data_IF_025474798705
#
_entry.id   IF_025474798705
#
_cell.length_a   1.000
_cell.length_b   1.000
_cell.length_c   1.000
_cell.angle_alpha   90.00
_cell.angle_beta   90.00
_cell.angle_gamma   90.00
#
_symmetry.space_group_name_H-M   'P 1'
#
loop_
_entity.id
_entity.type
_entity.pdbx_description
1 polymer ?
#
# COMPACT_ATOMS: atom_id res chain seq x y z
N UNK A 1 3.39 28.24 -4.33
CA UNK A 1 2.26 29.40 -3.81
C UNK A 1 2.74 29.69 -2.53
N UNK A 2 4.36 29.70 -2.03
CA UNK A 2 5.05 30.07 -1.08
C UNK A 2 4.08 29.78 0.31
N UNK A 3 3.40 29.15 0.30
CA UNK A 3 2.82 28.09 1.74
C UNK A 3 3.68 26.38 1.98
N UNK A 4 4.10 26.78 2.90
CA UNK A 4 4.83 25.63 3.71
C UNK A 4 3.51 24.28 3.88
N UNK A 5 3.40 23.47 3.04
CA UNK A 5 2.62 22.46 2.92
C UNK A 5 3.26 21.16 3.93
N UNK A 6 4.54 21.17 3.64
CA UNK A 6 4.82 19.38 4.39
C UNK A 6 6.90 20.12 4.83
N UNK A 7 7.07 18.88 5.72
CA UNK A 7 8.57 18.82 5.96
C UNK A 7 8.51 17.52 6.52
N UNK A 8 9.97 16.83 6.17
CA UNK A 8 10.23 15.39 5.99
C UNK A 8 12.18 15.35 6.66
N UNK A 9 12.07 14.74 7.69
CA UNK A 9 13.08 14.90 8.04
C UNK A 9 14.30 13.76 7.53
N UNK A 10 13.50 12.58 7.20
CA UNK A 10 14.28 11.46 6.78
C UNK A 10 13.67 10.88 5.07
N UNK A 11 14.87 11.92 4.70
CA UNK A 11 14.91 11.37 2.93
C UNK A 11 14.74 10.71 1.95
N UNK A 12 14.76 9.40 2.98
CA UNK A 12 14.72 7.99 2.38
C UNK A 12 13.52 7.48 2.60
N UNK A 13 11.96 8.14 3.35
CA UNK A 13 11.05 7.54 3.08
C UNK A 13 10.14 8.76 1.82
N UNK A 14 9.09 8.00 1.19
CA UNK A 14 8.13 8.73 0.98
C UNK A 14 7.30 9.21 1.65
N UNK A 15 6.94 10.49 1.77
CA UNK A 15 5.47 10.66 2.38
C UNK A 15 4.22 11.27 1.35
N UNK A 16 2.81 11.44 1.80
CA UNK A 16 2.21 11.89 1.08
C UNK A 16 1.93 13.47 1.89
N UNK A 17 1.28 14.53 0.94
CA UNK A 17 1.08 16.17 1.10
C UNK A 17 -0.45 16.08 0.72
N UNK A 18 -1.29 16.66 1.66
CA UNK A 18 -2.74 17.12 1.13
C UNK A 18 -2.32 18.84 0.83
N UNK A 19 -2.12 19.25 0.28
CA UNK A 19 -1.97 20.79 -0.20
C UNK A 19 -3.46 21.69 -0.59
N UNK A 20 -4.77 20.85 -0.26
CA UNK A 20 -5.70 21.61 -0.35
C UNK A 20 -5.75 22.96 -0.04
N UNK A 21 -5.45 23.24 0.82
CA UNK A 21 -5.42 24.68 1.91
C UNK A 21 -4.74 25.50 1.17
N UNK A 22 -3.58 24.92 -0.13
CA UNK A 22 -3.05 25.87 -0.52
C UNK A 22 -2.97 26.02 -1.98
N UNK A 23 -4.02 25.02 -2.42
CA UNK A 23 -4.45 25.26 -3.53
C UNK A 23 -5.34 26.61 -4.08
N UNK A 24 -4.81 27.11 -5.26
CA UNK A 24 -5.83 27.90 -5.71
C UNK A 24 -6.63 27.52 -7.50
N UNK A 25 -7.76 26.94 -7.04
CA UNK A 25 -8.17 26.80 -8.03
C UNK A 25 -8.22 27.62 -9.44
N UNK A 26 -8.78 26.94 -10.52
CA UNK A 26 -8.62 27.40 -11.67
C UNK A 26 -7.64 28.40 -12.18
N UNK A 27 -6.39 28.19 -11.47
CA UNK A 27 -4.96 28.86 -11.82
C UNK A 27 -4.00 28.07 -11.73
N UNK A 28 -3.10 28.83 -12.17
CA UNK A 28 -1.88 27.69 -12.46
C UNK A 28 -1.11 27.61 -10.88
N UNK A 29 -0.79 26.39 -9.92
CA UNK A 29 -0.06 26.38 -8.71
C UNK A 29 1.17 25.68 -9.06
N UNK A 30 2.06 26.47 -8.29
CA UNK A 30 3.67 26.17 -7.89
C UNK A 30 3.92 25.33 -6.80
N UNK A 31 4.55 24.19 -6.93
CA UNK A 31 4.84 23.26 -6.36
C UNK A 31 6.56 23.35 -6.15
N UNK A 32 7.33 23.67 -4.87
CA UNK A 32 8.27 23.84 -4.79
C UNK A 32 8.43 22.82 -3.65
N UNK A 33 9.73 21.68 -4.01
CA UNK A 33 10.65 21.20 -3.23
C UNK A 33 11.58 21.74 -2.80
N UNK A 34 12.06 21.71 -1.90
CA UNK A 34 13.71 21.91 -1.07
C UNK A 34 14.37 20.82 -0.10
N UNK A 35 15.15 20.33 -0.67
CA UNK A 35 16.24 19.05 -0.13
C UNK A 35 17.27 20.13 0.59
N UNK A 36 17.24 20.14 1.48
CA UNK A 36 18.65 20.83 2.77
C UNK A 36 19.33 19.24 2.92
N UNK A 37 20.61 19.44 2.30
CA UNK A 37 21.75 18.58 2.35
C UNK A 37 23.27 19.11 2.72
N UNK A 38 23.29 20.09 3.68
CA UNK A 38 24.59 20.74 3.60
C UNK A 38 25.53 20.36 4.64
N UNK A 39 24.92 20.15 5.70
CA UNK A 39 26.21 19.16 6.57
C UNK A 39 26.20 17.46 6.22
N UNK A 40 27.67 18.10 6.08
CA UNK A 40 28.41 16.79 5.73
C UNK A 40 29.39 16.72 6.79
N UNK A 41 30.26 15.46 6.60
CA UNK A 41 29.64 14.20 6.43
C UNK A 41 28.79 13.96 7.12
N UNK A 42 27.53 13.64 6.92
CA UNK A 42 26.60 12.55 7.42
C UNK A 42 26.20 11.38 7.67
N UNK A 43 27.56 10.56 7.02
CA UNK A 43 26.96 9.49 7.01
C UNK A 43 28.40 8.68 6.22
N UNK A 44 28.84 7.80 6.53
CA UNK A 44 30.20 6.65 5.93
C UNK A 44 30.33 6.61 4.25
N UNK A 45 29.23 6.50 3.65
CA UNK A 45 28.79 6.47 2.54
C UNK A 45 28.44 8.27 1.87
N UNK A 46 28.37 8.35 0.43
CA UNK A 46 28.06 9.57 -0.34
C UNK A 46 26.75 9.60 -0.38
N UNK A 47 26.11 10.46 0.33
CA UNK A 47 24.59 11.27 -0.18
C UNK A 47 24.60 11.89 -0.99
N UNK A 48 23.45 11.46 -1.73
CA UNK A 48 23.14 13.06 -3.04
C UNK A 48 22.29 13.92 -2.39
N UNK A 49 21.81 15.09 -3.06
CA UNK A 49 20.37 15.85 -2.72
C UNK A 49 19.50 15.73 -3.92
N UNK A 50 18.42 15.62 -3.46
CA UNK A 50 17.60 15.97 -4.09
C UNK A 50 16.34 14.95 -4.50
N UNK A 51 15.17 15.06 -5.32
CA UNK A 51 14.19 14.25 -5.15
C UNK A 51 14.88 12.86 -6.57
N UNK A 52 14.82 12.10 -6.17
CA UNK A 52 15.81 10.18 -6.71
C UNK A 52 14.07 9.36 -7.02
N UNK A 53 13.08 9.50 -6.24
CA UNK A 53 11.72 8.82 -6.49
C UNK A 53 10.81 9.21 -7.28
N UNK A 54 10.01 8.69 -8.03
CA UNK A 54 8.90 9.70 -8.48
C UNK A 54 8.04 10.40 -7.52
N UNK A 55 7.13 11.68 -7.88
CA UNK A 55 6.50 12.65 -7.50
C UNK A 55 5.05 11.98 -8.38
N UNK A 56 3.99 11.61 -7.84
CA UNK A 56 2.49 11.57 -7.69
C UNK A 56 1.86 12.62 -7.41
N UNK A 57 0.18 12.70 -8.17
CA UNK A 57 -0.03 13.57 -8.04
C UNK A 57 -1.41 12.26 -7.68
N UNK A 58 -2.28 12.75 -7.13
CA UNK A 58 -3.66 11.73 -6.77
C UNK A 58 -4.87 12.83 -6.96
N UNK A 59 -5.85 12.78 -7.59
CA UNK A 59 -7.28 13.13 -7.72
C UNK A 59 -8.13 12.02 -7.36
N UNK A 60 -8.41 12.21 -6.00
CA UNK A 60 -9.78 11.48 -5.37
C UNK A 60 -11.15 12.06 -5.15
N UNK A 61 -11.53 11.15 -5.28
CA UNK A 61 -13.42 11.82 -5.08
C UNK A 61 -13.32 12.24 -3.43
N UNK A 62 -14.35 12.75 -2.86
CA UNK A 62 -14.53 12.79 -1.58
C UNK A 62 -14.55 11.85 -0.54
N UNK A 63 -15.22 10.98 -1.04
CA UNK A 63 -15.42 9.55 -0.54
C UNK A 63 -14.46 8.59 -1.30
N UNK A 64 -13.50 7.77 -0.79
CA UNK A 64 -12.31 6.87 -1.45
C UNK A 64 -11.79 5.81 -0.14
N UNK A 65 -10.97 5.22 -1.00
CA UNK A 65 -9.81 4.31 0.21
C UNK A 65 -8.37 5.10 0.18
N UNK A 66 -8.23 5.21 1.27
CA UNK A 66 -7.18 5.92 2.15
C UNK A 66 -6.09 5.67 1.48
N UNK A 67 -5.23 6.85 1.12
CA UNK A 67 -3.99 6.44 0.99
C UNK A 67 -3.25 5.26 2.04
N UNK A 68 -2.64 4.18 1.18
CA UNK A 68 -1.74 2.59 1.74
C UNK A 68 -2.95 2.19 2.57
N UNK A 69 -4.29 2.04 2.32
CA UNK A 69 -5.66 1.84 3.49
C UNK A 69 -5.90 0.38 2.36
N UNK A 70 -5.13 0.03 2.08
CA UNK A 70 -5.75 -1.72 1.81
C UNK A 70 -3.96 -2.28 2.73
N UNK A 71 -4.63 -3.17 3.32
CA UNK A 71 -3.36 -4.30 4.04
C UNK A 71 -3.77 -5.61 3.35
N UNK A 72 -3.03 -6.22 3.33
CA UNK A 72 -3.59 -7.91 3.02
C UNK A 72 -2.49 -8.48 4.09
N UNK A 73 -3.20 -9.37 4.59
CA UNK A 73 -2.12 -10.66 5.64
C UNK A 73 -2.54 -11.96 5.03
N UNK A 74 -1.20 -12.91 4.90
CA UNK A 74 -1.71 -14.59 4.66
C UNK A 74 -1.68 -14.78 6.33
N UNK A 75 -2.51 -15.72 6.66
CA UNK A 75 -2.14 -16.29 8.21
C UNK A 75 -2.54 -17.73 8.27
N UNK A 76 -2.96 -18.30 6.86
CA UNK A 76 -2.56 -19.70 6.92
C UNK A 76 -1.93 -19.83 5.37
N UNK A 77 -1.06 -20.92 5.90
CA UNK A 77 -0.03 -21.18 4.77
C UNK A 77 -0.78 -22.70 4.29
N UNK A 78 -0.83 -23.43 4.96
CA UNK A 78 -1.46 -25.01 4.56
C UNK A 78 -2.99 -25.42 4.12
N UNK A 79 -4.01 -23.90 4.31
CA UNK A 79 -5.24 -24.20 3.64
C UNK A 79 -4.98 -22.37 3.25
N UNK A 80 -4.57 -21.90 2.41
CA UNK A 80 -4.60 -20.51 2.27
C UNK A 80 -5.86 -20.04 2.42
N UNK A 81 -5.21 -18.65 3.54
CA UNK A 81 -6.27 -17.54 3.80
C UNK A 81 -6.11 -15.99 3.72
N UNK A 82 -6.69 -15.30 3.47
CA UNK A 82 -6.19 -13.81 4.07
C UNK A 82 -6.97 -13.00 4.41
N UNK A 83 -7.05 -11.91 5.00
CA UNK A 83 -7.41 -10.92 5.58
C UNK A 83 -7.26 -10.07 4.60
N UNK A 84 -7.96 -8.80 4.16
CA UNK A 84 -7.74 -7.56 3.55
C UNK A 84 -8.81 -6.73 4.31
N UNK A 85 -8.11 -6.06 4.68
CA UNK A 85 -8.33 -4.53 5.55
C UNK A 85 -8.22 -3.61 4.85
N UNK A 86 -9.59 -2.50 4.78
CA UNK A 86 -9.70 -1.59 3.62
C UNK A 86 -10.13 -0.43 4.57
N UNK A 87 -9.23 0.77 4.57
CA UNK A 87 -9.62 1.92 5.34
C UNK A 87 -10.28 3.02 4.00
N UNK A 88 -11.60 3.15 4.09
CA UNK A 88 -12.23 4.30 3.63
C UNK A 88 -12.54 5.20 4.26
N UNK A 89 -12.38 6.58 3.52
CA UNK A 89 -12.37 8.35 3.76
C UNK A 89 -13.98 8.42 3.21
N UNK A 90 -14.70 9.35 4.05
CA UNK A 90 -15.38 10.24 3.59
C UNK A 90 -15.03 11.69 4.33
N UNK A 91 -15.03 12.75 2.96
CA UNK A 91 -14.82 14.24 3.31
C UNK A 91 -15.78 14.93 3.02
N UNK A 92 -17.08 14.24 3.11
CA UNK A 92 -18.19 14.73 2.70
C UNK A 92 -19.47 15.10 3.91
N UNK A 93 -19.91 16.09 4.74
CA UNK A 93 -20.49 16.33 5.30
C UNK A 93 -21.38 15.31 6.31
N UNK A 94 -22.34 14.49 5.28
CA UNK A 94 -23.22 13.29 5.36
C UNK A 94 -22.40 12.04 5.04
N UNK A 95 -22.83 11.06 6.02
CA UNK A 95 -22.54 9.80 5.95
C UNK A 95 -23.18 9.43 4.46
N UNK A 96 -22.50 7.61 3.44
CA UNK A 96 -22.85 7.45 2.36
C UNK A 96 -22.56 5.86 2.45
N UNK A 97 -23.57 5.33 2.09
CA UNK A 97 -23.70 3.88 1.57
C UNK A 97 -22.41 3.85 0.52
N UNK A 98 -21.74 2.36 0.49
CA UNK A 98 -21.13 2.01 -0.44
C UNK A 98 -21.14 0.63 -0.47
N UNK A 99 -20.91 0.05 -1.40
CA UNK A 99 -20.41 -1.61 -1.42
C UNK A 99 -19.03 -1.77 -2.04
N UNK A 100 -18.33 -2.31 -0.93
CA UNK A 100 -17.16 -3.06 -1.18
C UNK A 100 -17.00 -4.09 -1.52
N UNK A 101 -16.69 -4.24 -3.05
CA UNK A 101 -16.44 -5.94 -3.75
C UNK A 101 -14.52 -6.19 -3.57
N UNK A 102 -14.33 -7.31 -3.71
CA UNK A 102 -13.20 -7.90 -3.70
C UNK A 102 -13.47 -8.97 -4.78
N UNK A 103 -12.13 -9.15 -5.43
CA UNK A 103 -12.17 -10.55 -6.26
C UNK A 103 -11.23 -10.86 -6.72
N UNK A 104 -10.46 -11.99 -6.51
CA UNK A 104 -9.22 -12.68 -7.02
C UNK A 104 -9.48 -13.76 -7.71
N UNK A 105 -8.16 -13.39 -9.26
CA UNK A 105 -8.06 -13.86 -9.98
C UNK A 105 -6.58 -14.54 -10.19
N UNK A 106 -6.83 -16.06 -10.23
CA UNK A 106 -5.74 -16.54 -10.88
C UNK A 106 -5.85 -16.26 -12.69
N UNK A 107 -4.94 -15.84 -13.41
CA UNK A 107 -4.95 -15.17 -14.42
C UNK A 107 -5.97 -14.98 -14.84
N UNK A 108 -6.95 -15.18 -15.62
CA UNK A 108 -8.37 -14.66 -16.48
C UNK A 108 -9.39 -15.45 -15.37
N UNK A 109 -9.02 -16.43 -14.55
CA UNK A 109 -10.09 -16.80 -13.90
C UNK A 109 -10.34 -16.73 -11.88
N UNK A 110 -11.77 -15.91 -12.05
CA UNK A 110 -11.70 -15.70 -10.61
C UNK A 110 -11.83 -17.24 -9.58
N UNK A 111 -11.33 -16.90 -9.04
CA UNK A 111 -10.45 -17.81 -7.40
C UNK A 111 -11.67 -17.71 -6.31
N UNK A 112 -11.72 -16.46 -5.88
CA UNK A 112 -12.74 -15.96 -4.76
C UNK A 112 -13.25 -14.70 -5.18
N UNK A 113 -14.68 -14.49 -4.85
CA UNK A 113 -15.15 -13.21 -4.92
C UNK A 113 -15.88 -13.22 -3.36
N UNK A 114 -15.83 -11.44 -2.68
CA UNK A 114 -16.75 -11.08 -1.61
C UNK A 114 -17.23 -9.69 -1.46
N UNK A 115 -18.35 -9.38 -1.18
CA UNK A 115 -18.81 -7.93 -0.99
C UNK A 115 -19.34 -7.50 0.44
N UNK A 116 -19.20 -6.15 0.73
CA UNK A 116 -19.59 -5.73 1.77
C UNK A 116 -20.56 -4.32 1.84
N UNK A 117 -21.57 -4.59 2.05
CA UNK A 117 -22.14 -2.92 2.46
C UNK A 117 -21.57 -2.22 3.33
N UNK A 118 -21.08 -1.54 3.22
CA UNK A 118 -20.64 -0.45 4.59
C UNK A 118 -21.43 1.13 4.54
N UNK A 119 -21.37 2.10 5.74
CA UNK A 119 -21.53 3.25 5.81
C UNK A 119 -20.23 4.06 6.16
N UNK A 120 -19.98 4.86 5.51
CA UNK A 120 -18.95 5.80 5.56
C UNK A 120 -19.31 6.87 6.26
N UNK A 121 -19.39 7.37 7.56
CA UNK A 121 -19.46 8.44 8.24
C UNK A 121 -17.92 9.60 8.40
N UNK A 122 -17.08 8.96 8.07
CA UNK A 122 -15.51 9.72 7.98
C UNK A 122 -14.48 8.96 7.80
N UNK A 123 -14.16 7.73 8.64
CA UNK A 123 -13.27 6.46 7.88
C UNK A 123 -13.73 5.85 9.08
N UNK A 124 -13.62 4.36 8.05
CA UNK A 124 -14.13 2.83 8.28
C UNK A 124 -12.95 2.54 7.82
N UNK A 125 -12.51 1.26 8.91
CA UNK A 125 -11.95 0.14 8.44
C UNK A 125 -12.80 -1.29 8.09
N UNK A 126 -12.85 -1.45 7.08
CA UNK A 126 -13.51 -2.80 6.71
C UNK A 126 -12.48 -3.61 6.60
N UNK A 127 -13.09 -5.18 7.17
CA UNK A 127 -11.94 -6.22 7.00
C UNK A 127 -13.07 -7.43 5.97
N UNK A 128 -11.92 -8.22 5.54
CA UNK A 128 -12.86 -9.29 4.60
C UNK A 128 -11.60 -10.29 5.11
N UNK A 129 -12.58 -11.59 5.28
CA UNK A 129 -11.76 -12.62 5.35
C UNK A 129 -12.16 -13.73 4.10
N UNK A 130 -11.23 -14.22 3.70
CA UNK A 130 -11.49 -15.21 2.03
C UNK A 130 -10.26 -16.03 2.23
N UNK A 131 -10.85 -17.21 2.03
CA UNK A 131 -10.15 -18.46 1.58
C UNK A 131 -9.97 -18.92 0.23
N UNK A 132 -9.21 -19.58 0.29
CA UNK A 132 -8.56 -19.96 -1.13
C UNK A 132 -7.76 -21.11 -1.21
N UNK A 133 -8.74 -22.31 -1.26
CA UNK A 133 -8.46 -23.16 -1.20
C UNK A 133 -7.75 -23.67 -2.34
N UNK A 134 -6.76 -24.44 -2.27
CA UNK A 134 -5.84 -25.04 -3.29
C UNK A 134 -4.98 -24.01 -4.30
N UNK A 135 -4.99 -22.88 -3.62
CA UNK A 135 -4.12 -22.06 -3.91
C UNK A 135 -2.92 -21.98 -3.92
N UNK A 136 -2.08 -21.69 -5.11
CA UNK A 136 -0.39 -22.02 -5.06
C UNK A 136 0.24 -20.51 -3.99
N UNK A 137 1.36 -20.93 -3.42
CA UNK A 137 1.62 -20.68 -2.36
C UNK A 137 3.11 -19.67 -2.86
N UNK A 138 3.24 -18.31 -2.97
CA UNK A 138 4.99 -17.91 -3.07
C UNK A 138 5.78 -18.03 -2.61
N UNK A 139 6.94 -18.42 -3.52
CA UNK A 139 8.42 -19.02 -2.82
C UNK A 139 9.20 -18.09 -3.90
N UNK A 140 10.69 -18.25 -3.11
CA UNK A 140 11.27 -17.57 -4.40
C UNK A 140 11.75 -18.10 -5.20
N UNK A 141 12.06 -19.07 -5.52
CA UNK A 141 12.50 -20.16 -6.58
C UNK A 141 11.00 -20.08 -7.68
N UNK A 142 9.55 -20.16 -7.19
CA UNK A 142 8.30 -20.07 -8.28
C UNK A 142 7.41 -18.67 -7.39
N UNK A 143 7.77 -17.90 -7.85
CA UNK A 143 7.44 -16.38 -7.15
C UNK A 143 5.70 -16.32 -8.16
N UNK A 144 5.02 -17.41 -7.41
CA UNK A 144 3.19 -17.38 -8.42
C UNK A 144 2.84 -15.76 -7.43
N UNK A 145 1.68 -14.78 -8.13
CA UNK A 145 1.14 -13.69 -7.84
C UNK A 145 -0.29 -14.36 -7.97
N UNK A 146 -1.16 -13.81 -7.46
CA UNK A 146 -2.65 -13.43 -7.55
C UNK A 146 -3.15 -12.45 -8.21
N UNK A 147 -3.95 -12.21 -8.48
CA UNK A 147 -4.59 -10.12 -9.08
C UNK A 147 -5.62 -10.29 -8.08
N UNK A 148 -5.46 -9.02 -7.32
CA UNK A 148 -7.03 -8.65 -6.08
C UNK A 148 -7.08 -7.26 -7.38
N UNK A 149 -8.46 -7.75 -7.55
CA UNK A 149 -9.33 -5.92 -8.00
C UNK A 149 -10.51 -5.90 -6.28
N UNK A 150 -10.43 -4.37 -6.12
CA UNK A 150 -10.89 -3.89 -5.10
C UNK A 150 -11.78 -2.97 -5.52
N UNK A 151 -13.07 -2.87 -5.40
CA UNK A 151 -13.80 -1.64 -6.56
C UNK A 151 -14.67 -1.40 -5.09
N UNK A 152 -14.91 -0.20 -5.47
CA UNK A 152 -16.25 0.56 -4.96
C UNK A 152 -16.96 1.57 -5.76
N UNK A 153 -18.15 2.40 -5.17
CA UNK A 153 -18.80 2.97 -6.03
C UNK A 153 -18.02 3.88 -7.10
N UNK A 154 -16.83 4.51 -6.69
CA UNK A 154 -15.77 5.58 -6.95
C UNK A 154 -14.63 5.09 -7.30
N UNK A 155 -13.96 3.99 -7.42
CA UNK A 155 -12.77 3.54 -7.50
C UNK A 155 -12.72 1.86 -7.65
N UNK A 156 -11.64 2.04 -8.51
CA UNK A 156 -11.04 0.38 -8.38
C UNK A 156 -9.74 0.63 -8.21
N UNK A 157 -8.99 -0.69 -7.40
CA UNK A 157 -7.86 -0.67 -7.48
C UNK A 157 -7.30 -1.98 -7.86
N UNK A 158 -6.34 -2.20 -8.91
CA UNK A 158 -5.64 -3.58 -8.61
C UNK A 158 -4.64 -3.77 -7.99
N UNK A 159 -4.42 -4.54 -7.52
CA UNK A 159 -2.78 -4.97 -7.09
C UNK A 159 -2.66 -6.38 -7.02
N UNK A 160 -1.79 -6.84 -6.81
CA UNK A 160 -0.76 -8.31 -7.45
C UNK A 160 -0.48 -8.88 -5.69
N UNK A 161 -1.13 -10.19 -5.21
CA UNK A 161 -0.78 -10.78 -4.10
C UNK A 161 0.04 -11.65 -4.14
N UNK A 162 1.05 -12.07 -3.28
CA UNK A 162 2.11 -13.47 -2.64
C UNK A 162 1.06 -13.87 -1.80
N UNK A 163 0.93 -15.36 -2.48
CA UNK A 163 0.31 -16.10 -1.01
C UNK A 163 1.67 -16.45 0.07
N UNK A 164 2.21 -16.08 0.97
CA UNK A 164 3.31 -16.58 1.88
C UNK A 164 2.98 -15.79 3.37
N UNK A 165 3.51 -16.78 3.99
CA UNK A 165 3.54 -16.79 5.69
C UNK A 165 5.13 -15.97 5.79
N UNK A 166 5.72 -15.77 6.82
CA UNK A 166 7.00 -15.47 7.57
C UNK A 166 6.60 -15.79 8.88
N UNK A 167 7.25 -16.29 9.63
CA UNK A 167 7.36 -16.39 11.21
C UNK A 167 8.78 -16.53 11.93
N UNK A 168 8.68 -16.22 13.28
CA UNK A 168 9.61 -16.21 13.89
C UNK A 168 9.45 -17.13 14.75
N UNK A 169 10.30 -18.45 15.23
CA UNK A 169 10.14 -19.59 16.34
C UNK A 169 11.81 -19.72 16.50
N UNK A 170 11.48 -19.35 17.74
CA UNK A 170 12.63 -19.98 18.50
C UNK A 170 14.06 -19.41 17.96
N UNK A 171 14.14 -17.97 17.72
CA UNK A 171 15.36 -17.33 16.93
C UNK A 171 15.55 -18.11 15.20
N UNK A 172 14.26 -18.62 14.70
CA UNK A 172 14.39 -18.67 13.43
C UNK A 172 13.35 -18.87 12.70
N UNK A 173 13.99 -17.85 11.57
CA UNK A 173 13.07 -17.78 10.28
C UNK A 173 12.25 -18.75 9.85
N UNK A 174 11.16 -18.66 9.10
CA UNK A 174 10.14 -20.12 8.81
C UNK A 174 9.23 -19.00 7.96
N UNK A 175 9.71 -19.55 6.35
CA UNK A 175 8.93 -19.41 4.99
C UNK A 175 7.96 -20.16 4.52
N UNK A 176 6.26 -19.53 4.81
CA UNK A 176 5.25 -21.03 4.72
C UNK A 176 5.79 -22.12 5.24
N UNK A 177 6.01 -21.98 6.48
CA UNK A 177 6.51 -23.12 7.52
C UNK A 177 7.67 -23.50 7.60
N UNK A 178 8.98 -23.83 6.16
CA UNK A 178 9.91 -24.18 6.09
C UNK A 178 10.64 -23.26 6.53
N UNK A 179 12.03 -24.06 7.12
CA UNK A 179 13.22 -22.85 7.79
C UNK A 179 13.85 -22.20 6.49
N UNK A 180 14.36 -21.45 6.63
CA UNK A 180 14.81 -20.21 5.60
C UNK A 180 16.42 -20.11 6.13
N UNK A 181 17.41 -20.02 5.24
CA UNK A 181 18.37 -18.97 5.54
C UNK A 181 18.50 -17.82 4.36
N UNK A 182 18.81 -16.96 4.72
CA UNK A 182 18.79 -16.00 3.88
C UNK A 182 20.37 -15.66 3.14
N UNK A 183 20.69 -15.93 1.62
CA UNK A 183 21.61 -15.41 1.31
C UNK A 183 22.10 -14.55 0.78
N UNK A 184 22.99 -13.53 1.17
CA UNK A 184 22.78 -12.46 1.22
C UNK A 184 24.21 -11.72 0.90
N UNK A 185 24.30 -10.43 -0.35
CA UNK A 185 25.63 -9.86 0.06
C UNK A 185 25.50 -8.28 0.31
N UNK A 186 26.55 -7.72 0.58
CA UNK A 186 26.38 -6.19 1.12
C UNK A 186 27.12 -5.25 -0.25
N UNK A 187 26.03 -4.55 -0.31
CA UNK A 187 26.33 -3.51 -1.73
C UNK A 187 26.02 -2.24 -1.44
N UNK A 188 26.62 -1.24 -2.43
CA UNK A 188 26.33 -0.06 -2.13
C UNK A 188 25.68 0.15 -3.63
N UNK A 189 24.87 0.78 -3.96
CA UNK A 189 24.09 1.79 -4.92
C UNK A 189 24.83 3.34 -5.26
N UNK A 190 25.62 3.06 -6.49
CA UNK A 190 25.97 4.29 -6.23
C UNK A 190 25.00 5.37 -7.53
#
# INVERSE_FOLDING_TARGET
>A
NDVKVAYQDYGYMGFYVDPKDALVYGKENRIKVVAVNHEQPNSRWYSGTGIYRPVWIYYLPKQHIAMDGIKITVFDYKNPKIKVSVDTVNEDLFEKSDLLSIEIMDNDKVIADCQKEIVVKSNVRTEFEIALPGAELWEPEHPYLYTLTLQSSYETIVDYIALRTIEIRDKVIYFNGQKIKFRGVNRHDS
#
